data_IF_334076272165
#
_entry.id   IF_334076272165
#
_cell.length_a   1.000
_cell.length_b   1.000
_cell.length_c   1.000
_cell.angle_alpha   90.00
_cell.angle_beta   90.00
_cell.angle_gamma   90.00
#
_symmetry.space_group_name_H-M   'P 1'
#
loop_
_entity.id
_entity.type
_entity.pdbx_description
1 polymer ?
#
# COMPACT_ATOMS: atom_id res chain seq x y z
N UNK A 1 5.82 -21.60 20.34
CA UNK A 1 5.97 -20.78 19.35
C UNK A 1 4.64 -21.75 18.63
N UNK A 2 3.50 -20.59 17.86
CA UNK A 2 2.39 -20.41 18.00
C UNK A 2 2.42 -21.44 16.05
N UNK A 3 2.54 -23.04 15.81
CA UNK A 3 2.35 -23.68 14.31
C UNK A 3 1.28 -22.79 14.09
N UNK A 4 0.46 -22.75 14.38
CA UNK A 4 -1.38 -21.89 13.04
C UNK A 4 -0.65 -20.83 12.65
N UNK A 5 -0.42 -19.78 13.10
CA UNK A 5 -0.13 -18.36 13.09
C UNK A 5 1.61 -17.96 13.04
N UNK A 6 1.67 -17.12 11.69
CA UNK A 6 2.75 -16.24 11.85
C UNK A 6 2.51 -14.79 12.33
N UNK A 7 3.99 -14.25 13.52
CA UNK A 7 3.38 -12.85 13.37
C UNK A 7 5.68 -12.49 13.01
N UNK A 8 4.84 -11.50 12.18
CA UNK A 8 6.37 -10.78 11.94
C UNK A 8 6.15 -9.36 11.79
N UNK A 9 7.24 -8.73 12.19
CA UNK A 9 7.61 -7.34 12.56
C UNK A 9 8.82 -7.03 11.76
N UNK A 10 8.09 -5.54 11.53
CA UNK A 10 9.50 -5.25 10.44
C UNK A 10 9.73 -3.94 10.22
N UNK A 11 10.80 -3.26 10.49
CA UNK A 11 11.67 -2.37 11.19
C UNK A 11 12.24 -1.88 10.32
N UNK A 12 12.05 -0.53 9.85
CA UNK A 12 13.15 0.32 8.87
C UNK A 12 12.86 0.80 7.45
N UNK A 13 13.56 0.96 6.49
CA UNK A 13 12.72 1.34 5.48
C UNK A 13 12.07 -0.05 4.71
N UNK A 14 10.77 0.35 4.69
CA UNK A 14 10.35 -0.75 4.03
C UNK A 14 9.40 -0.06 2.76
N UNK A 15 8.01 -0.45 2.10
CA UNK A 15 7.03 -0.58 1.51
C UNK A 15 6.01 0.28 2.25
N UNK A 16 5.09 1.14 2.25
CA UNK A 16 4.16 1.04 2.87
C UNK A 16 2.67 -0.17 1.66
N UNK A 17 2.22 -0.61 2.82
CA UNK A 17 1.51 -1.55 2.39
C UNK A 17 0.03 -0.79 2.17
N UNK A 18 -0.12 -0.03 0.71
CA UNK A 18 -1.33 0.81 0.44
C UNK A 18 -1.50 0.43 -1.28
N UNK A 19 -2.30 -0.58 -1.41
CA UNK A 19 -2.97 -0.84 -2.61
C UNK A 19 -1.89 -2.05 -3.36
N UNK A 20 -2.54 -2.83 -3.93
CA UNK A 20 -1.62 -4.55 -4.29
C UNK A 20 -0.87 -3.80 -5.16
N UNK A 21 -0.45 -3.24 -6.47
CA UNK A 21 0.34 -2.54 -6.85
C UNK A 21 1.09 -1.73 -6.25
N UNK A 22 1.50 -1.09 -5.42
CA UNK A 22 2.59 -0.45 -4.30
C UNK A 22 3.43 -2.14 -3.46
N UNK A 23 2.69 -3.25 -3.36
CA UNK A 23 3.29 -4.54 -2.65
C UNK A 23 4.12 -5.34 -3.45
N UNK A 24 3.87 -5.06 -5.35
CA UNK A 24 4.32 -5.75 -6.27
C UNK A 24 5.73 -4.60 -6.56
N UNK A 25 7.08 -5.72 -7.03
CA UNK A 25 8.14 -5.41 -7.40
C UNK A 25 7.67 -4.51 -8.83
N UNK A 26 8.03 -3.12 -9.36
CA UNK A 26 8.17 -2.77 -10.30
C UNK A 26 8.03 -3.96 -11.75
N UNK A 27 8.98 -4.87 -11.63
CA UNK A 27 9.07 -5.55 -12.82
C UNK A 27 7.91 -6.49 -12.74
N UNK A 28 6.57 -6.89 -11.22
CA UNK A 28 5.52 -7.47 -11.59
C UNK A 28 4.66 -6.28 -12.26
N UNK A 29 4.26 -5.39 -11.58
CA UNK A 29 2.93 -4.78 -12.07
C UNK A 29 2.57 -4.90 -13.31
N UNK A 30 1.44 -4.92 -13.55
CA UNK A 30 0.43 -4.89 -14.77
C UNK A 30 0.67 -3.41 -16.15
N UNK A 31 0.84 -2.92 -15.35
CA UNK A 31 1.27 -1.52 -15.91
C UNK A 31 2.59 -0.83 -15.73
N UNK A 32 2.97 0.04 -16.50
CA UNK A 32 4.25 0.17 -16.10
C UNK A 32 4.52 1.26 -15.46
N UNK A 33 3.39 2.43 -14.78
CA UNK A 33 3.39 2.71 -13.34
C UNK A 33 2.55 2.40 -12.25
N UNK A 34 2.59 2.85 -11.01
CA UNK A 34 1.12 2.73 -10.20
C UNK A 34 -0.16 3.66 -10.70
N UNK A 35 -0.98 2.93 -10.20
CA UNK A 35 -2.11 4.13 -10.48
C UNK A 35 -2.00 5.52 -9.67
N UNK A 36 -2.34 6.85 -10.35
CA UNK A 36 -2.31 8.06 -9.48
C UNK A 36 -2.40 8.37 -8.37
N UNK A 37 -3.95 7.31 -7.76
CA UNK A 37 -4.20 7.23 -6.19
C UNK A 37 -3.38 6.74 -5.45
N UNK A 38 -2.62 5.72 -5.93
CA UNK A 38 -1.51 5.49 -5.24
C UNK A 38 -0.49 6.07 -5.34
N UNK A 39 -0.06 6.94 -6.07
CA UNK A 39 1.42 7.44 -6.38
C UNK A 39 1.02 8.64 -5.53
N UNK A 40 -0.41 9.28 -5.40
CA UNK A 40 -0.03 10.27 -4.35
C UNK A 40 -0.37 10.16 -3.01
N UNK A 41 -0.76 8.93 -2.73
CA UNK A 41 -0.70 8.32 -1.66
C UNK A 41 0.44 8.15 -0.67
N UNK A 42 0.94 7.62 -1.52
CA UNK A 42 2.81 6.80 -1.46
C UNK A 42 3.63 7.00 -2.28
N UNK A 43 3.93 8.45 -2.40
CA UNK A 43 4.54 9.11 -3.70
C UNK A 43 6.19 8.36 -3.57
N UNK A 44 6.65 8.11 -2.80
CA UNK A 44 7.98 7.30 -2.68
C UNK A 44 7.86 5.79 -2.82
N UNK A 45 6.53 5.00 -2.68
CA UNK A 45 6.56 3.66 -2.22
C UNK A 45 6.99 3.07 -1.03
N UNK A 46 7.87 3.86 -0.94
CA UNK A 46 8.64 3.55 0.67
C UNK A 46 8.97 4.63 1.71
N UNK A 47 8.83 4.51 2.93
CA UNK A 47 9.39 5.17 3.96
C UNK A 47 10.09 4.37 4.77
N UNK A 48 10.77 5.36 6.58
CA UNK A 48 10.65 4.26 7.64
C UNK A 48 10.13 4.48 8.64
N UNK A 49 9.43 3.00 8.91
CA UNK A 49 8.36 2.97 9.73
C UNK A 49 8.57 1.68 10.24
N UNK A 50 7.79 1.28 11.17
CA UNK A 50 7.84 0.22 12.08
C UNK A 50 6.15 -0.75 11.48
N UNK A 51 6.16 -2.33 10.78
CA UNK A 51 5.06 -2.56 10.74
C UNK A 51 5.05 -4.05 11.48
N UNK A 52 3.41 -4.37 12.02
CA UNK A 52 3.58 -5.78 12.59
C UNK A 52 2.30 -6.10 12.02
N UNK A 53 2.44 -7.44 11.21
CA UNK A 53 2.25 -8.53 10.21
C UNK A 53 1.55 -9.32 11.04
N UNK A 54 0.38 -10.15 10.82
CA UNK A 54 -0.25 -11.26 11.09
C UNK A 54 -0.89 -12.58 9.70
N UNK A 55 -0.86 -13.14 10.01
CA UNK A 55 -1.10 -14.46 8.59
C UNK A 55 -1.17 -15.65 9.08
N UNK A 56 -2.37 -16.37 8.97
CA UNK A 56 -2.76 -17.71 9.24
C UNK A 56 -1.76 -18.49 8.29
N UNK A 57 -1.65 -20.19 9.03
CA UNK A 57 -0.56 -20.88 8.09
C UNK A 57 -1.20 -21.51 6.84
N UNK A 58 -2.64 -21.86 6.62
CA UNK A 58 -3.62 -22.19 5.69
C UNK A 58 -2.91 -21.00 4.44
N UNK A 59 -3.14 -19.52 5.10
CA UNK A 59 -3.08 -18.93 4.20
C UNK A 59 -1.47 -18.63 3.49
N UNK A 60 -0.79 -19.02 4.07
CA UNK A 60 0.61 -19.05 3.92
C UNK A 60 0.97 -19.90 3.10
N UNK A 61 0.24 -21.40 3.44
CA UNK A 61 0.89 -22.55 2.27
C UNK A 61 -0.12 -22.21 1.14
N UNK A 62 -1.22 -21.48 1.16
CA UNK A 62 -1.62 -20.95 -0.47
C UNK A 62 -0.99 -19.90 -0.93
N UNK A 63 -0.53 -18.88 -0.50
CA UNK A 63 0.61 -17.84 -1.43
C UNK A 63 1.93 -18.84 -1.33
N UNK A 64 2.29 -19.73 -0.84
CA UNK A 64 3.09 -20.50 -1.42
C UNK A 64 3.49 -21.34 -2.51
N UNK A 65 2.35 -22.23 -2.53
CA UNK A 65 1.56 -23.02 -3.36
C UNK A 65 1.78 -21.93 -4.91
N UNK A 66 0.53 -20.86 -4.98
CA UNK A 66 0.71 -19.88 -6.19
C UNK A 66 2.00 -19.38 -6.45
N UNK A 67 2.93 -18.59 -5.62
CA UNK A 67 4.34 -18.46 -6.05
C UNK A 67 5.30 -19.51 -6.69
N UNK A 68 4.61 -20.99 -6.10
CA UNK A 68 5.81 -21.75 -7.09
C UNK A 68 4.63 -22.10 -8.30
N UNK A 69 4.16 -21.64 -8.36
CA UNK A 69 3.35 -21.25 -10.28
C UNK A 69 3.84 -20.58 -10.75
N UNK A 70 4.82 -19.57 -10.04
CA UNK A 70 4.92 -18.60 -10.58
C UNK A 70 4.38 -17.22 -10.48
N UNK A 71 3.17 -17.18 -9.62
CA UNK A 71 2.06 -16.33 -9.78
C UNK A 71 2.56 -15.30 -8.71
N UNK A 72 2.33 -14.01 -8.80
CA UNK A 72 3.21 -12.77 -7.60
C UNK A 72 1.71 -12.50 -6.45
N UNK A 73 1.59 -13.21 -5.45
CA UNK A 73 0.73 -12.80 -4.15
C UNK A 73 1.60 -11.56 -3.87
N UNK A 74 0.84 -11.11 -2.88
CA UNK A 74 1.10 -10.27 -1.43
C UNK A 74 1.27 -10.92 -0.13
N UNK A 75 2.03 -12.21 0.16
CA UNK A 75 1.99 -12.62 1.11
C UNK A 75 3.28 -12.34 1.65
N UNK A 76 4.30 -11.93 1.12
CA UNK A 76 4.59 -10.85 2.55
C UNK A 76 4.69 -9.72 3.07
N UNK A 77 3.35 -9.41 2.70
CA UNK A 77 2.51 -8.34 3.80
C UNK A 77 1.48 -8.77 4.82
N UNK A 78 1.49 -10.00 4.87
CA UNK A 78 0.45 -10.72 5.50
C UNK A 78 -1.16 -10.67 5.24
N UNK A 79 -2.08 -11.21 6.16
CA UNK A 79 -2.89 -11.29 5.97
C UNK A 79 -3.63 -9.80 6.71
N UNK A 80 -3.29 -9.26 7.90
CA UNK A 80 -3.56 -7.91 8.06
C UNK A 80 -1.82 -7.43 8.50
N UNK A 81 -2.37 -6.40 8.46
CA UNK A 81 -0.82 -5.56 8.90
C UNK A 81 -1.56 -4.16 9.53
N UNK A 82 -0.60 -3.90 10.96
CA UNK A 82 -0.89 -2.38 11.02
C UNK A 82 0.68 -2.19 12.01
N UNK A 83 0.67 -0.29 11.18
CA UNK A 83 2.40 0.03 11.85
C UNK A 83 2.21 1.57 11.43
N UNK A 84 2.92 2.11 11.89
CA UNK A 84 3.51 3.50 11.67
C UNK A 84 4.62 3.76 10.67
N UNK A 85 4.83 4.53 10.22
CA UNK A 85 6.00 5.63 9.24
C UNK A 85 6.18 6.90 9.37
N UNK A 86 7.33 7.29 8.92
CA UNK A 86 7.82 8.94 8.98
C UNK A 86 6.77 9.88 8.37
N UNK A 87 6.07 9.03 7.27
CA UNK A 87 5.05 10.06 6.26
C UNK A 87 5.72 10.71 5.64
N UNK A 88 6.85 11.01 5.34
CA UNK A 88 7.60 12.13 4.56
C UNK A 88 8.22 11.20 3.15
N UNK A 89 8.29 9.92 3.35
CA UNK A 89 8.83 9.22 1.93
C UNK A 89 10.50 9.01 1.80
N UNK A 90 10.63 8.00 1.36
CA UNK A 90 12.39 7.85 1.55
C UNK A 90 12.99 9.19 1.00
N UNK A 91 14.12 9.13 1.60
CA UNK A 91 15.25 10.55 0.99
C UNK A 91 14.90 11.86 1.43
N UNK A 92 13.53 11.72 2.06
CA UNK A 92 13.48 13.07 2.67
C UNK A 92 13.79 13.27 3.88
N UNK A 93 13.91 14.60 4.18
CA UNK A 93 14.20 15.14 5.93
C UNK A 93 12.75 14.94 6.44
N UNK A 94 12.82 14.37 7.80
CA UNK A 94 11.17 14.86 8.45
C UNK A 94 11.21 16.30 8.59
N UNK A 95 9.86 16.71 8.10
CA UNK A 95 9.24 18.14 7.81
C UNK A 95 8.43 18.22 9.25
N UNK A 96 7.85 17.42 9.90
CA UNK A 96 6.69 17.38 10.78
C UNK A 96 6.91 16.19 11.91
N UNK A 97 6.60 16.09 13.47
CA UNK A 97 6.58 15.51 14.05
C UNK A 97 5.42 14.24 14.22
N UNK A 98 4.73 14.23 13.22
CA UNK A 98 3.42 13.46 13.19
C UNK A 98 3.78 11.75 12.25
N UNK A 99 3.28 11.23 12.59
CA UNK A 99 3.59 9.67 12.07
C UNK A 99 2.14 9.12 11.14
N UNK A 100 2.52 8.44 10.14
CA UNK A 100 1.25 8.24 9.59
C UNK A 100 1.27 6.90 10.18
N UNK A 101 -0.14 6.61 9.68
CA UNK A 101 -0.81 4.94 10.79
C UNK A 101 -1.11 4.49 9.44
N UNK A 102 -0.89 3.40 9.44
CA UNK A 102 -0.90 2.05 8.21
C UNK A 102 -1.72 1.35 8.56
N UNK A 103 -3.07 1.09 7.81
CA UNK A 103 -3.28 -0.86 8.57
C UNK A 103 -3.75 -1.12 6.72
N UNK A 104 -3.63 -2.59 6.50
CA UNK A 104 -3.55 -3.38 5.52
C UNK A 104 -4.22 -4.55 5.53
N UNK A 105 -5.02 -5.26 4.92
CA UNK A 105 -5.64 -6.53 5.16
C UNK A 105 -5.81 -6.85 3.76
N UNK A 106 -5.41 -8.40 3.46
CA UNK A 106 -5.62 -9.00 2.32
C UNK A 106 -5.75 -11.00 2.72
N UNK A 107 -6.91 -11.18 1.60
CA UNK A 107 -7.40 -12.16 1.94
C UNK A 107 -7.30 -13.21 0.53
N UNK A 108 -6.45 -14.43 0.30
CA UNK A 108 -6.73 -15.07 -0.85
C UNK A 108 -8.20 -16.12 -0.43
N UNK A 109 -9.03 -15.94 -1.21
CA UNK A 109 -10.66 -16.75 -1.84
C UNK A 109 -10.08 -17.78 -2.61
N UNK A 110 -9.84 -19.26 -2.55
CA UNK A 110 -10.44 -20.39 -3.32
C UNK A 110 -11.85 -20.43 -4.20
N UNK A 111 -11.56 -20.31 -5.43
CA UNK A 111 -13.39 -19.90 -5.82
C UNK A 111 -13.37 -21.41 -6.46
N UNK A 112 -13.16 -22.71 -5.75
CA UNK A 112 -13.46 -23.99 -6.05
C UNK A 112 -14.96 -23.57 -6.14
N UNK A 113 -15.75 -23.23 -5.16
CA UNK A 113 -17.14 -23.47 -4.61
C UNK A 113 -18.35 -22.91 -5.77
N UNK A 114 -17.30 -21.84 -6.80
CA UNK A 114 -18.03 -21.81 -8.27
C UNK A 114 -18.18 -22.55 -8.90
N UNK A 115 -17.83 -23.67 -8.77
CA UNK A 115 -17.94 -24.74 -10.17
C UNK A 115 -16.53 -24.89 -10.59
N UNK A 116 -16.77 -26.14 -11.75
CA UNK A 116 -15.60 -26.47 -12.27
C UNK A 116 -14.69 -25.63 -13.37
N UNK A 117 -15.56 -24.77 -13.70
CA UNK A 117 -14.65 -23.46 -14.37
C UNK A 117 -14.12 -22.57 -13.27
N UNK A 118 -13.98 -22.53 -12.15
CA UNK A 118 -13.65 -21.85 -11.35
C UNK A 118 -12.58 -22.78 -10.00
N UNK A 119 -12.56 -24.23 -10.67
CA UNK A 119 -11.28 -25.00 -9.73
C UNK A 119 -9.72 -24.68 -9.78
N UNK A 120 -9.11 -24.37 -8.55
CA UNK A 120 -8.04 -23.97 -8.50
C UNK A 120 -7.39 -22.63 -8.85
N UNK A 121 -8.59 -21.50 -9.54
CA UNK A 121 -8.83 -20.01 -9.30
C UNK A 121 -8.43 -19.50 -7.85
N UNK A 122 -7.56 -18.47 -7.81
CA UNK A 122 -7.61 -17.57 -6.26
C UNK A 122 -8.36 -16.24 -6.87
N UNK A 123 -8.83 -15.45 -5.91
CA UNK A 123 -9.23 -14.42 -5.59
C UNK A 123 -8.76 -13.84 -4.53
N UNK A 124 -7.94 -12.69 -4.60
CA UNK A 124 -7.19 -12.18 -3.70
C UNK A 124 -7.91 -10.60 -3.52
N UNK A 125 -8.46 -10.72 -2.13
CA UNK A 125 -9.13 -9.36 -2.16
C UNK A 125 -8.52 -8.43 -0.80
N UNK A 126 -8.69 -7.39 -0.86
CA UNK A 126 -7.81 -6.62 -0.12
C UNK A 126 -8.85 -5.04 0.55
N UNK A 127 -8.34 -4.49 1.66
CA UNK A 127 -8.32 -3.18 2.02
C UNK A 127 -7.39 -2.56 2.71
N UNK A 128 -7.23 -1.38 2.39
CA UNK A 128 -6.27 -0.69 3.16
C UNK A 128 -6.27 1.09 3.38
N UNK A 129 -5.82 1.29 4.50
CA UNK A 129 -6.37 2.39 4.84
C UNK A 129 -4.35 3.24 5.22
N UNK A 130 -4.50 4.46 5.10
CA UNK A 130 -3.66 5.25 5.69
C UNK A 130 -4.28 6.81 5.90
N UNK A 131 -3.63 6.97 7.85
CA UNK A 131 -3.81 8.10 7.97
C UNK A 131 -2.85 8.70 8.42
N UNK A 132 -2.67 10.37 8.60
CA UNK A 132 -1.32 11.04 8.70
C UNK A 132 -1.40 12.60 8.06
N UNK A 133 -0.61 13.08 8.39
CA UNK A 133 -0.18 14.70 8.14
C UNK A 133 1.07 14.67 7.27
N UNK A 134 0.73 15.38 6.11
CA UNK A 134 2.09 15.38 5.35
C UNK A 134 2.60 17.03 5.02
N UNK A 135 3.84 17.39 5.04
CA UNK A 135 3.99 18.76 4.64
C UNK A 135 3.93 18.46 2.89
N UNK A 136 3.10 19.14 2.33
CA UNK A 136 2.94 19.62 0.96
C UNK A 136 3.99 20.93 0.56
N UNK A 137 5.34 20.99 -0.16
CA UNK A 137 5.59 21.96 -1.13
C UNK A 137 4.83 22.53 -2.37
N UNK A 138 4.40 24.05 -2.19
CA UNK A 138 3.81 24.63 -3.15
C UNK A 138 4.55 25.17 -3.93
N UNK A 139 5.97 24.93 -4.03
CA UNK A 139 7.11 25.78 -4.67
C UNK A 139 6.59 25.53 -6.09
N UNK A 140 5.51 24.94 -7.46
CA UNK A 140 4.98 24.67 -8.42
C UNK A 140 3.46 24.70 -8.27
N UNK A 141 3.23 25.43 -7.26
CA UNK A 141 1.61 26.18 -7.83
C UNK A 141 1.90 27.21 -8.82
N UNK A 142 0.78 26.96 -9.43
CA UNK A 142 0.79 28.39 -9.87
C UNK A 142 -0.68 28.82 -10.73
N UNK A 143 -1.08 30.05 -11.00
CA UNK A 143 -2.00 30.44 -11.58
C UNK A 143 -2.62 29.34 -12.65
N UNK A 144 -2.20 28.84 -14.19
CA UNK A 144 -2.16 28.06 -14.63
C UNK A 144 -1.82 26.45 -14.36
N UNK A 145 -1.25 26.21 -13.08
CA UNK A 145 -1.36 24.74 -12.80
C UNK A 145 -1.46 24.76 -10.66
N UNK A 146 -3.00 25.24 -10.63
CA UNK A 146 -3.02 25.43 -8.88
C UNK A 146 -3.03 24.12 -8.09
N UNK A 147 -2.79 24.12 -7.24
CA UNK A 147 -2.68 22.82 -6.14
C UNK A 147 -3.81 23.19 -5.61
N UNK A 148 -4.10 21.88 -4.92
CA UNK A 148 -5.38 22.05 -3.75
C UNK A 148 -4.56 21.48 -2.52
N UNK A 149 -5.24 21.76 -1.47
CA UNK A 149 -4.53 21.37 0.04
C UNK A 149 -5.95 21.93 0.71
N UNK A 150 -6.31 20.34 1.39
CA UNK A 150 -7.68 20.82 2.12
C UNK A 150 -8.74 21.11 1.22
N UNK A 151 -8.89 21.22 0.52
CA UNK A 151 -9.92 21.93 -0.48
C UNK A 151 -9.82 23.46 -1.02
N UNK A 152 -8.80 23.65 -0.49
CA UNK A 152 -8.24 24.96 -1.11
C UNK A 152 -7.45 25.28 -2.08
N UNK A 153 -8.24 25.86 -3.40
CA UNK A 153 -7.11 26.40 -4.47
C UNK A 153 -5.93 27.24 -4.61
N UNK A 154 -4.73 26.78 -4.37
CA UNK A 154 -3.73 28.10 -4.30
C UNK A 154 -3.03 27.75 -5.57
N UNK A 155 -3.33 29.28 -6.23
CA UNK A 155 -2.57 29.12 -7.22
C UNK A 155 -1.01 30.32 -7.06
N UNK A 156 -0.19 30.40 -5.99
CA UNK A 156 0.92 30.70 -5.89
C UNK A 156 1.74 29.93 -5.05
N UNK A 157 3.02 30.54 -5.62
CA UNK A 157 3.99 29.55 -4.68
C UNK A 157 4.29 30.28 -2.83
N UNK A 158 3.76 29.61 -2.25
CA UNK A 158 3.59 30.11 -0.62
C UNK A 158 4.81 29.49 -0.10
N UNK A 159 6.21 29.91 0.26
CA UNK A 159 7.20 29.45 1.29
C UNK A 159 6.84 29.71 2.67
N UNK A 160 6.95 28.57 3.20
CA UNK A 160 6.93 28.82 4.56
C UNK A 160 5.67 29.21 5.55
N UNK A 161 4.72 29.17 4.89
CA UNK A 161 3.27 29.41 5.42
C UNK A 161 2.82 28.24 6.60
N UNK A 162 2.52 28.21 7.43
CA UNK A 162 2.11 27.16 8.45
C UNK A 162 0.79 26.50 8.51
N UNK A 163 -0.10 27.42 6.77
CA UNK A 163 -0.81 26.59 6.37
C UNK A 163 -0.65 25.21 5.21
N UNK A 164 0.83 24.97 4.99
CA UNK A 164 0.97 24.11 4.20
C UNK A 164 1.66 22.75 5.17
N UNK A 165 1.74 23.11 6.66
CA UNK A 165 2.30 22.20 7.78
C UNK A 165 1.32 21.59 7.96
N UNK A 166 1.49 19.79 8.06
CA UNK A 166 0.56 19.37 8.86
C UNK A 166 -0.74 19.21 8.19
N UNK A 167 -0.91 18.90 6.29
CA UNK A 167 -1.91 18.45 5.95
C UNK A 167 -2.76 16.92 6.32
N UNK A 168 -4.10 17.35 6.67
CA UNK A 168 -4.29 15.88 6.65
C UNK A 168 -4.08 15.05 5.60
N UNK A 169 -4.15 13.55 5.48
CA UNK A 169 -3.80 12.83 4.32
C UNK A 169 -3.77 11.58 4.70
N UNK A 170 -5.92 11.77 4.63
CA UNK A 170 -6.56 10.24 4.79
C UNK A 170 -7.21 9.12 3.80
N UNK A 171 -6.76 8.17 3.70
CA UNK A 171 -6.81 7.42 2.50
C UNK A 171 -7.01 6.57 2.45
N UNK A 172 -8.34 5.49 1.94
CA UNK A 172 -9.10 4.19 2.08
C UNK A 172 -8.38 3.32 0.70
N UNK A 173 -8.14 2.55 0.54
CA UNK A 173 -8.13 1.71 -1.13
C UNK A 173 -9.05 0.07 -0.83
N UNK A 174 -9.37 -0.28 -1.68
CA UNK A 174 -9.74 -1.55 -1.88
C UNK A 174 -9.08 -2.28 -3.12
N UNK A 175 -8.44 -3.29 -3.19
CA UNK A 175 -8.56 -3.94 -3.98
C UNK A 175 -9.20 -5.52 -4.82
N UNK A 176 -9.30 -6.05 -5.46
CA UNK A 176 -9.05 -7.45 -6.08
C UNK A 176 -8.17 -7.93 -7.14
N UNK A 177 -7.85 -9.20 -6.84
CA UNK A 177 -7.07 -9.33 -7.88
C UNK A 177 -7.13 -11.31 -8.40
N UNK A 178 -7.35 -11.41 -9.40
CA UNK A 178 -7.89 -12.82 -9.52
C UNK A 178 -6.00 -13.63 -10.03
N UNK A 179 -5.76 -14.66 -9.88
CA UNK A 179 -4.33 -15.30 -10.13
C UNK A 179 -5.18 -16.34 -11.17
N UNK A 180 -5.22 -15.84 -12.40
CA UNK A 180 -5.98 -16.76 -13.63
C UNK A 180 -4.94 -18.17 -13.83
N UNK A 181 -5.34 -19.26 -13.56
CA UNK A 181 -4.61 -20.80 -13.98
C UNK A 181 -5.08 -21.56 -15.05
N UNK A 182 -4.38 -22.04 -15.81
CA UNK A 182 -2.70 -22.09 -15.70
C UNK A 182 -1.82 -21.07 -16.25
N UNK A 183 -2.88 -19.69 -16.96
CA UNK A 183 -1.81 -18.96 -17.42
C UNK A 183 -0.83 -17.84 -16.88
N UNK A 184 -1.35 -17.73 -15.51
CA UNK A 184 -0.09 -16.84 -14.73
C UNK A 184 -0.38 -15.66 -15.14
N UNK A 185 -0.48 -14.51 -14.02
CA UNK A 185 -0.17 -13.54 -14.15
C UNK A 185 1.36 -12.98 -14.02
#
# INVERSE_FOLDING_TARGET
IDKEHEYRIRAGQSKIPFGWENLQSSQNRLTFDRADALNSAVPSERDLGLMAYWTPSHVQKLWKNLSKKGLKTSGDYGVLGIGVYNGQGINKPEANDDLTLVAHSTYPVELDFLGSAMKGQVLEVGADAISGQLNRSTSSCSASAPCYINGTRITSSIKGSDELKNNSEDRVGVHAVLFPQPFGL
#
